data_IF_515619571184
#
_entry.id   IF_515619571184
#
_cell.length_a   1.000
_cell.length_b   1.000
_cell.length_c   1.000
_cell.angle_alpha   90.00
_cell.angle_beta   90.00
_cell.angle_gamma   90.00
#
_symmetry.space_group_name_H-M   'P 1'
#
loop_
_entity.id
_entity.type
_entity.pdbx_description
1 polymer ?
#
# COMPACT_ATOMS: atom_id res chain seq x y z
N UNK A 1 -14.20 10.38 12.60
CA UNK A 1 -13.19 10.60 13.75
C UNK A 1 -11.69 11.22 13.10
N UNK A 2 -10.80 10.89 14.25
CA UNK A 2 -9.73 11.39 13.60
C UNK A 2 -9.12 10.49 12.59
N UNK A 3 -9.43 9.24 12.72
CA UNK A 3 -8.71 7.84 11.87
C UNK A 3 -9.44 8.40 10.23
N UNK A 4 -11.17 8.63 10.40
CA UNK A 4 -11.62 8.99 9.07
C UNK A 4 -11.29 9.93 8.16
N UNK A 5 -10.72 11.03 8.98
CA UNK A 5 -9.98 12.52 8.27
C UNK A 5 -8.69 12.15 7.78
N UNK A 6 -7.70 11.30 8.44
CA UNK A 6 -6.38 10.66 8.08
C UNK A 6 -6.71 9.66 6.51
N UNK A 7 -7.95 9.42 6.64
CA UNK A 7 -7.87 8.13 5.04
C UNK A 7 -8.62 9.41 4.20
N UNK A 8 -9.36 10.53 3.84
CA UNK A 8 -9.64 11.68 3.76
C UNK A 8 -8.58 12.30 2.67
N UNK A 9 -7.86 12.71 3.82
CA UNK A 9 -6.72 13.59 3.35
C UNK A 9 -5.37 12.56 2.45
N UNK A 10 -5.88 11.47 3.05
CA UNK A 10 -4.94 10.62 2.17
C UNK A 10 -5.74 10.27 0.46
N UNK A 11 -6.83 10.46 0.35
CA UNK A 11 -7.32 9.68 -0.61
C UNK A 11 -7.16 11.43 -1.71
N UNK A 12 -7.31 12.78 -1.13
CA UNK A 12 -7.29 13.90 -1.56
C UNK A 12 -6.14 13.52 -2.69
N UNK A 13 -4.81 13.75 -1.31
CA UNK A 13 -3.73 13.60 -1.86
C UNK A 13 -3.18 12.46 -2.80
N UNK A 14 -3.90 11.77 -2.80
CA UNK A 14 -3.47 10.69 -4.41
C UNK A 14 -4.44 10.77 -5.45
N UNK A 15 -5.74 11.48 -5.37
CA UNK A 15 -6.20 12.43 -6.46
C UNK A 15 -5.22 13.29 -7.28
N UNK A 16 -4.76 14.25 -6.14
CA UNK A 16 -3.31 15.01 -6.65
C UNK A 16 -2.41 14.90 -7.39
N UNK A 17 -1.83 13.64 -6.93
CA UNK A 17 -1.19 13.03 -7.57
C UNK A 17 -1.42 12.26 -9.21
N UNK A 18 -2.66 11.65 -9.47
CA UNK A 18 -3.30 11.10 -10.07
C UNK A 18 -3.40 12.33 -11.14
N UNK A 19 -3.57 13.45 -11.11
CA UNK A 19 -3.76 14.78 -11.88
C UNK A 19 -2.81 15.34 -12.54
N UNK A 20 -1.29 14.97 -11.63
CA UNK A 20 -0.32 15.98 -11.63
C UNK A 20 -0.48 17.46 -11.05
N UNK A 21 -1.19 17.71 -10.64
CA UNK A 21 -1.93 19.14 -9.68
C UNK A 21 -0.71 19.29 -8.48
N UNK A 22 0.58 19.90 -8.88
CA UNK A 22 1.55 20.56 -7.96
C UNK A 22 0.96 21.09 -6.98
N UNK A 23 0.05 22.04 -7.23
CA UNK A 23 -0.46 23.34 -6.43
C UNK A 23 -1.18 22.58 -5.48
N UNK A 24 -2.19 21.92 -5.62
CA UNK A 24 -3.39 21.37 -4.50
C UNK A 24 -2.29 20.21 -3.79
N UNK A 25 -1.44 19.28 -4.49
CA UNK A 25 -0.96 18.36 -3.94
C UNK A 25 0.18 19.05 -3.14
N UNK A 26 0.37 20.31 -3.05
CA UNK A 26 1.28 20.84 -1.62
C UNK A 26 0.21 21.20 -0.54
N UNK A 27 -0.73 21.16 -0.92
CA UNK A 27 -1.88 21.61 0.09
C UNK A 27 -2.39 20.46 1.10
N UNK A 28 -2.34 19.23 0.21
CA UNK A 28 -2.89 17.60 0.84
C UNK A 28 -1.90 17.32 1.02
N UNK A 29 -0.46 17.56 1.08
CA UNK A 29 0.38 17.01 1.36
C UNK A 29 0.63 17.79 3.30
N UNK A 30 0.30 19.21 3.42
CA UNK A 30 0.33 19.76 4.23
C UNK A 30 -1.24 19.40 5.38
N UNK A 31 -1.69 18.74 4.67
CA UNK A 31 -2.88 18.11 5.76
C UNK A 31 -2.60 16.50 5.83
N UNK A 32 -2.45 16.04 5.17
CA UNK A 32 -1.81 14.57 5.69
C UNK A 32 -1.04 14.62 6.67
N UNK A 33 0.11 15.78 7.15
CA UNK A 33 1.21 16.23 8.00
C UNK A 33 0.31 16.81 9.21
N UNK A 34 -0.53 17.14 9.16
CA UNK A 34 -1.14 17.98 10.11
C UNK A 34 -2.17 16.86 10.75
N UNK A 35 -2.16 15.74 9.72
CA UNK A 35 -3.07 14.51 10.68
C UNK A 35 -1.94 13.53 11.79
N UNK A 36 -0.48 13.54 10.91
CA UNK A 36 0.62 13.21 11.54
C UNK A 36 0.52 13.91 13.16
N UNK A 37 0.71 15.24 13.22
CA UNK A 37 1.17 16.20 14.07
C UNK A 37 -0.17 15.96 15.16
N UNK A 38 -1.51 16.15 14.82
CA UNK A 38 -2.32 15.57 15.57
C UNK A 38 -2.04 14.31 16.55
N UNK A 39 -2.36 13.44 15.90
CA UNK A 39 -1.90 11.98 16.49
C UNK A 39 -0.92 12.19 17.45
N UNK A 40 0.29 12.83 17.46
CA UNK A 40 1.40 12.49 18.27
C UNK A 40 1.03 13.98 19.20
N UNK A 41 0.42 14.71 19.03
CA UNK A 41 -0.20 15.56 20.43
C UNK A 41 -1.20 14.73 20.52
N UNK A 42 -2.11 14.18 20.51
CA UNK A 42 -3.24 13.23 21.28
C UNK A 42 -2.41 12.36 21.99
N UNK A 43 -1.06 11.31 21.60
CA UNK A 43 -0.27 10.89 22.32
C UNK A 43 1.12 11.81 23.35
N UNK A 44 0.98 12.96 23.19
CA UNK A 44 1.70 13.56 24.29
C UNK A 44 0.94 13.46 25.08
N UNK A 45 -0.23 13.84 24.90
CA UNK A 45 -1.18 14.28 25.99
C UNK A 45 -1.63 13.07 27.15
N UNK A 46 -1.66 11.87 26.37
CA UNK A 46 -1.50 10.73 26.83
C UNK A 46 -0.55 10.17 27.80
N UNK A 47 0.65 10.64 27.74
CA UNK A 47 2.06 10.28 28.19
C UNK A 47 2.77 9.37 27.65
N UNK A 48 2.78 9.00 25.90
CA UNK A 48 3.55 8.14 25.30
C UNK A 48 4.68 8.38 24.49
N UNK A 49 4.21 9.58 23.79
CA UNK A 49 5.24 10.38 22.68
C UNK A 49 5.18 11.76 22.22
N UNK A 50 5.84 12.13 21.38
CA UNK A 50 5.39 13.55 20.91
C UNK A 50 6.02 13.37 19.44
N UNK A 51 5.84 14.44 18.43
CA UNK A 51 6.16 14.96 17.35
C UNK A 51 7.70 14.77 17.37
N UNK A 52 8.52 15.26 18.18
CA UNK A 52 9.76 14.91 18.30
C UNK A 52 10.65 13.76 18.12
N UNK A 53 10.13 12.83 18.87
CA UNK A 53 9.83 11.34 18.92
C UNK A 53 10.02 10.58 17.53
N UNK A 54 8.43 11.24 17.10
CA UNK A 54 7.82 10.19 15.74
C UNK A 54 9.13 10.61 14.74
N UNK A 55 9.93 11.71 14.56
CA UNK A 55 11.07 12.40 13.67
C UNK A 55 12.58 11.51 14.31
N UNK A 56 12.69 11.77 15.14
CA UNK A 56 13.88 10.67 15.36
C UNK A 56 13.63 8.94 15.59
N UNK A 57 12.48 8.52 15.66
CA UNK A 57 12.58 7.13 15.24
C UNK A 57 12.68 6.89 13.36
N UNK A 58 12.11 7.84 12.83
CA UNK A 58 11.65 7.99 11.47
C UNK A 58 13.22 8.24 10.49
N UNK A 59 13.77 9.18 11.41
CA UNK A 59 15.58 9.52 11.12
C UNK A 59 16.38 8.29 10.98
N UNK A 60 16.40 7.77 12.39
CA UNK A 60 17.02 6.41 12.46
C UNK A 60 16.61 5.23 11.44
N UNK A 61 15.46 5.30 11.30
CA UNK A 61 15.19 4.24 10.55
C UNK A 61 15.57 4.37 8.55
N UNK A 62 15.40 5.22 8.73
CA UNK A 62 15.74 6.10 7.22
C UNK A 62 17.42 5.83 7.68
N UNK A 63 18.10 5.53 8.06
CA UNK A 63 19.71 5.83 8.13
C UNK A 63 20.44 4.71 8.30
N UNK A 64 19.42 3.40 8.83
CA UNK A 64 19.60 2.45 9.23
C UNK A 64 19.12 1.67 7.77
N UNK A 65 18.37 2.20 6.81
CA UNK A 65 18.18 1.42 5.97
C UNK A 65 18.50 1.40 4.79
N UNK A 66 19.67 2.62 4.72
CA UNK A 66 20.44 3.12 3.87
C UNK A 66 21.94 2.93 4.14
N UNK A 67 22.46 1.97 4.39
CA UNK A 67 24.10 2.14 4.23
C UNK A 67 24.51 2.70 3.24
N UNK A 68 24.21 2.16 1.87
CA UNK A 68 24.66 2.97 0.93
C UNK A 68 25.01 4.97 0.63
N UNK A 69 23.43 5.61 1.62
CA UNK A 69 23.86 7.14 1.63
C UNK A 69 24.63 7.12 2.46
N UNK A 70 24.24 6.56 4.06
CA UNK A 70 24.80 7.19 5.34
C UNK A 70 26.26 6.11 5.97
N UNK A 71 26.28 5.02 5.41
CA UNK A 71 27.31 4.14 5.48
C UNK A 71 28.53 4.09 4.64
N UNK A 72 29.67 3.18 4.88
CA UNK A 72 30.86 3.08 4.05
C UNK A 72 30.73 2.15 3.19
N UNK A 73 29.21 1.36 2.57
CA UNK A 73 28.98 0.96 1.62
C UNK A 73 28.64 1.01 0.24
N UNK A 74 29.61 1.56 -0.33
CA UNK A 74 29.85 2.41 -1.89
C UNK A 74 29.52 1.84 -3.05
N UNK A 75 28.93 0.01 -2.62
CA UNK A 75 28.80 -0.65 -4.24
C UNK A 75 27.74 -0.95 -4.35
N UNK A 76 26.85 -0.08 -3.79
CA UNK A 76 25.59 -0.90 -4.50
C UNK A 76 25.22 -0.34 -6.05
N UNK A 77 25.80 -0.62 -7.08
CA UNK A 77 25.48 0.05 -8.17
C UNK A 77 24.31 0.19 -9.87
N UNK A 78 23.18 -0.63 -8.61
CA UNK A 78 21.69 -0.13 -9.08
C UNK A 78 20.84 -0.67 -8.25
N UNK A 79 19.25 0.05 -9.17
CA UNK A 79 18.60 0.59 -7.95
C UNK A 79 17.52 -0.54 -7.42
N UNK A 80 18.17 -2.13 -8.07
CA UNK A 80 17.59 -3.68 -7.72
C UNK A 80 18.43 -3.93 -6.45
N UNK A 81 19.46 -4.06 -6.25
CA UNK A 81 20.44 -4.16 -5.35
C UNK A 81 20.52 -3.56 -3.78
N UNK A 82 20.10 -1.98 -4.28
CA UNK A 82 19.41 -1.27 -3.32
C UNK A 82 18.28 -2.02 -2.46
N UNK A 83 17.27 -2.28 -3.89
CA UNK A 83 16.01 -2.39 -3.01
C UNK A 83 16.26 -3.83 -2.11
N UNK A 84 16.82 -4.93 -2.56
CA UNK A 84 17.12 -6.05 -2.22
C UNK A 84 18.01 -5.90 -0.77
N UNK A 85 18.64 -4.94 -0.68
CA UNK A 85 19.45 -4.63 0.71
C UNK A 85 18.46 -4.23 1.52
N UNK A 86 17.66 -3.45 0.55
CA UNK A 86 16.46 -2.32 2.19
C UNK A 86 15.21 -4.07 2.65
N UNK A 87 15.00 -4.69 1.43
CA UNK A 87 14.32 -5.48 1.87
C UNK A 87 14.54 -6.59 3.18
N UNK A 88 16.03 -6.78 3.03
CA UNK A 88 17.02 -7.95 3.54
C UNK A 88 17.09 -6.73 5.37
N UNK A 89 17.25 -5.58 5.04
CA UNK A 89 17.58 -4.99 6.67
C UNK A 89 15.88 -5.39 7.06
N UNK A 90 14.98 -4.48 6.41
CA UNK A 90 13.88 -4.33 6.84
C UNK A 90 13.00 -5.85 7.78
N UNK A 91 13.89 -6.94 6.68
CA UNK A 91 13.56 -8.65 7.81
C UNK A 91 13.90 -8.66 8.83
N UNK A 92 14.97 -8.10 9.06
CA UNK A 92 15.90 -8.74 10.58
C UNK A 92 15.21 -7.65 11.06
N UNK A 93 14.88 -6.50 11.12
CA UNK A 93 14.52 -5.69 11.91
C UNK A 93 13.03 -6.59 13.09
N UNK A 94 13.77 -6.41 14.53
CA UNK A 94 12.40 -6.98 15.71
C UNK A 94 11.50 -5.79 15.32
N UNK A 95 10.13 -6.00 15.01
CA UNK A 95 9.41 -4.88 14.90
C UNK A 95 8.96 -4.84 16.70
N UNK A 96 8.62 -3.87 17.33
CA UNK A 96 8.58 -3.34 18.60
C UNK A 96 6.72 -3.21 18.18
N UNK A 97 6.62 -4.51 19.11
CA UNK A 97 5.08 -4.44 19.33
C UNK A 97 4.26 -5.56 18.51
N UNK A 98 4.71 -5.83 17.76
CA UNK A 98 3.38 -7.10 16.41
C UNK A 98 4.28 -8.40 16.64
N UNK A 99 4.14 -9.08 17.10
CA UNK A 99 4.56 -10.66 16.64
C UNK A 99 4.07 -11.10 16.10
N UNK A 100 3.93 -11.14 14.59
CA UNK A 100 2.95 -11.78 14.27
C UNK A 100 2.63 -13.85 14.33
N UNK A 101 1.72 -14.26 14.54
CA UNK A 101 1.65 -15.70 15.02
C UNK A 101 1.08 -15.73 13.64
N UNK A 102 1.96 -16.94 12.84
CA UNK A 102 1.56 -17.43 11.64
C UNK A 102 2.26 -17.34 10.85
N UNK A 103 2.09 -17.97 9.55
CA UNK A 103 3.03 -17.64 8.11
C UNK A 103 2.63 -16.69 7.55
N UNK A 104 1.57 -15.63 7.55
CA UNK A 104 1.89 -14.19 7.09
C UNK A 104 1.88 -13.16 8.05
N UNK A 105 3.17 -12.57 8.01
CA UNK A 105 3.64 -11.40 8.84
C UNK A 105 3.12 -10.19 8.28
N UNK A 106 2.85 -9.64 9.30
CA UNK A 106 2.59 -7.69 9.23
C UNK A 106 1.62 -7.17 8.04
N UNK A 107 0.44 -8.01 8.23
CA UNK A 107 -0.79 -7.97 7.08
C UNK A 107 -1.79 -6.89 7.75
N UNK A 108 -1.53 -5.52 7.95
CA UNK A 108 -2.75 -4.82 8.47
C UNK A 108 -4.25 -4.65 7.84
N UNK A 109 -5.10 -5.15 9.26
CA UNK A 109 -6.69 -4.96 8.69
C UNK A 109 -7.24 -4.81 8.05
N UNK A 110 -6.59 -3.26 8.01
CA UNK A 110 -7.65 -1.98 7.82
C UNK A 110 -6.64 -1.43 6.66
N UNK A 111 -5.72 -2.42 5.68
CA UNK A 111 -5.62 -2.29 4.41
C UNK A 111 -7.08 -2.35 3.71
N UNK A 112 -6.61 -1.32 2.27
CA UNK A 112 -7.82 -1.32 1.18
C UNK A 112 -7.78 -2.60 0.54
N UNK A 113 -8.98 -3.33 0.25
CA UNK A 113 -9.35 -4.89 -0.05
C UNK A 113 -7.86 -5.26 -1.16
N UNK A 114 -7.81 -4.29 -2.24
CA UNK A 114 -7.14 -4.96 -3.22
C UNK A 114 -5.25 -4.74 -2.98
N UNK A 115 -5.18 -4.14 -1.55
CA UNK A 115 -3.64 -4.02 -1.18
C UNK A 115 -3.70 -4.95 -0.07
N UNK A 116 -4.61 -5.48 0.70
CA UNK A 116 -4.20 -6.67 1.39
C UNK A 116 -4.25 -7.71 0.54
N UNK A 117 -4.84 -8.05 -0.29
CA UNK A 117 -4.72 -9.27 -1.21
C UNK A 117 -3.87 -9.38 -2.08
N UNK A 118 -3.03 -8.17 -2.69
CA UNK A 118 -1.52 -8.04 -3.18
C UNK A 118 -0.55 -8.65 -1.85
N UNK A 119 -0.24 -7.62 -0.57
CA UNK A 119 0.44 -8.29 0.56
C UNK A 119 0.36 -9.71 0.40
N UNK A 120 -0.94 -10.25 0.81
CA UNK A 120 -1.10 -11.74 0.49
C UNK A 120 -0.26 -12.62 -0.22
N UNK A 121 -0.80 -12.24 -1.63
CA UNK A 121 -0.13 -13.05 -2.76
C UNK A 121 1.52 -12.68 -2.63
N UNK A 122 1.99 -11.56 -2.44
CA UNK A 122 3.41 -11.63 -2.48
C UNK A 122 3.76 -12.62 -1.57
N UNK A 123 3.48 -12.40 0.11
CA UNK A 123 3.94 -13.78 0.76
C UNK A 123 3.98 -14.83 0.45
N UNK A 124 2.81 -15.24 -0.17
CA UNK A 124 2.82 -16.60 -1.11
C UNK A 124 3.74 -16.85 -1.58
N UNK A 125 4.00 -16.43 -2.65
CA UNK A 125 4.95 -16.41 -3.66
C UNK A 125 6.28 -16.00 -3.30
N UNK A 126 6.66 -15.03 -2.25
CA UNK A 126 8.04 -15.23 -1.56
C UNK A 126 8.49 -15.74 -0.49
N UNK A 127 7.16 -16.76 0.05
CA UNK A 127 7.63 -18.30 0.92
C UNK A 127 7.41 -19.35 0.25
N UNK A 128 7.37 -19.69 -1.38
CA UNK A 128 6.93 -20.37 -1.90
C UNK A 128 5.93 -21.58 -1.10
N UNK A 129 4.66 -20.96 -0.49
CA UNK A 129 3.49 -21.53 -0.17
C UNK A 129 2.74 -22.01 -1.25
N UNK A 130 2.72 -23.29 -1.32
CA UNK A 130 1.39 -23.71 -1.96
C UNK A 130 0.32 -22.62 -1.70
N UNK A 131 -0.08 -22.92 -2.68
CA UNK A 131 -1.89 -21.58 -2.71
C UNK A 131 -2.18 -22.29 -4.27
N UNK A 132 -1.79 -23.15 -4.71
CA UNK A 132 -2.65 -23.44 -6.16
C UNK A 132 -4.35 -23.66 -5.91
N UNK A 133 -4.66 -23.87 -4.63
CA UNK A 133 -6.04 -24.33 -4.58
C UNK A 133 -6.93 -22.79 -4.80
N UNK A 134 -6.33 -21.29 -4.70
CA UNK A 134 -6.56 -20.20 -4.62
C UNK A 134 -6.11 -19.83 -5.18
N UNK A 135 -5.43 -20.02 -6.54
CA UNK A 135 -5.52 -19.60 -7.94
C UNK A 135 -5.61 -20.69 -8.97
N UNK A 136 -6.86 -20.13 -9.94
CA UNK A 136 -7.27 -20.76 -11.10
C UNK A 136 -7.54 -19.50 -11.82
N UNK A 137 -6.54 -19.52 -12.80
CA UNK A 137 -6.25 -19.05 -14.25
C UNK A 137 -8.16 -19.11 -14.91
N UNK A 138 -8.54 -20.59 -14.70
CA UNK A 138 -9.75 -20.37 -15.38
C UNK A 138 -11.06 -19.86 -14.74
N UNK A 139 -10.47 -19.10 -13.47
CA UNK A 139 -11.98 -18.61 -12.99
C UNK A 139 -12.29 -17.34 -13.50
N UNK A 140 -11.14 -16.79 -13.95
CA UNK A 140 -11.70 -15.27 -14.74
C UNK A 140 -12.21 -16.05 -16.29
N UNK A 141 -11.69 -16.70 -16.50
CA UNK A 141 -12.84 -17.19 -17.84
C UNK A 141 -14.15 -17.64 -17.58
N UNK A 142 -14.39 -18.28 -16.49
CA UNK A 142 -15.22 -18.85 -15.75
C UNK A 142 -16.52 -17.92 -15.33
N UNK A 143 -15.94 -17.03 -14.44
CA UNK A 143 -16.71 -15.72 -14.09
C UNK A 143 -17.11 -14.93 -15.02
N UNK A 144 -16.78 -15.09 -16.28
CA UNK A 144 -17.38 -13.81 -17.22
C UNK A 144 -18.39 -14.84 -17.88
N UNK A 145 -18.32 -15.61 -17.78
CA UNK A 145 -19.28 -17.22 -18.44
C UNK A 145 -20.64 -17.50 -17.39
N UNK A 146 -20.33 -17.13 -15.99
CA UNK A 146 -21.43 -17.43 -15.02
C UNK A 146 -21.74 -16.03 -14.23
N UNK A 147 -23.27 -15.97 -14.50
CA UNK A 147 -23.48 -14.47 -13.62
C UNK A 147 -23.80 -14.90 -11.79
N UNK A 148 -22.90 -15.90 -11.21
CA UNK A 148 -23.04 -15.93 -10.06
C UNK A 148 -22.91 -14.75 -9.28
N UNK A 149 -24.06 -14.48 -8.41
CA UNK A 149 -23.98 -13.26 -7.46
C UNK A 149 -23.43 -14.01 -6.19
N UNK A 150 -22.74 -14.98 -5.97
CA UNK A 150 -22.47 -15.54 -4.80
C UNK A 150 -20.72 -14.44 -4.84
N UNK A 151 -20.98 -14.27 -3.28
CA UNK A 151 -19.64 -12.83 -2.74
C UNK A 151 -18.42 -14.00 -2.82
N UNK A 152 -18.61 -15.24 -2.29
CA UNK A 152 -17.25 -16.11 -2.39
C UNK A 152 -17.09 -16.15 -3.61
N UNK A 153 -17.40 -16.31 -4.59
CA UNK A 153 -17.31 -16.65 -6.06
C UNK A 153 -16.25 -15.11 -7.05
N UNK A 154 -16.90 -13.65 -6.35
CA UNK A 154 -16.57 -12.39 -6.81
C UNK A 154 -15.73 -12.06 -5.30
N UNK A 155 -15.00 -12.83 -4.35
CA UNK A 155 -13.73 -12.47 -3.70
C UNK A 155 -12.53 -13.58 -4.48
N UNK A 156 -13.12 -14.88 -5.12
CA UNK A 156 -12.33 -15.55 -5.07
C UNK A 156 -11.35 -14.62 -7.07
N UNK A 157 -12.70 -14.31 -7.58
CA UNK A 157 -12.22 -13.56 -8.90
C UNK A 157 -11.00 -12.51 -8.41
N UNK A 158 -11.56 -11.21 -7.93
CA UNK A 158 -10.90 -10.34 -7.28
C UNK A 158 -9.15 -10.74 -6.92
N UNK A 159 -9.52 -11.41 -5.88
CA UNK A 159 -7.95 -12.28 -5.45
C UNK A 159 -7.31 -12.92 -6.43
N UNK A 160 -7.61 -13.77 -7.63
CA UNK A 160 -6.93 -14.19 -8.93
C UNK A 160 -6.72 -12.68 -9.89
N UNK A 161 -7.39 -11.83 -9.88
CA UNK A 161 -7.14 -10.66 -10.59
C UNK A 161 -5.94 -10.03 -10.39
N UNK A 162 -5.98 -9.63 -9.04
CA UNK A 162 -4.45 -9.33 -8.18
C UNK A 162 -3.83 -9.55 -8.52
N UNK A 163 -3.41 -10.99 -8.05
CA UNK A 163 -2.55 -12.13 -8.50
C UNK A 163 -1.93 -11.87 -10.02
N UNK A 164 -2.86 -11.71 -10.79
CA UNK A 164 -2.73 -11.99 -12.04
C UNK A 164 -1.96 -10.46 -12.50
N UNK A 165 -2.06 -9.29 -11.98
CA UNK A 165 -1.99 -8.33 -12.12
C UNK A 165 -0.24 -7.91 -11.40
N UNK A 166 0.06 -8.49 -10.24
CA UNK A 166 1.53 -8.63 -9.70
C UNK A 166 1.94 -9.39 -10.53
N UNK A 167 2.00 -10.42 -11.03
CA UNK A 167 2.70 -11.31 -11.99
C UNK A 167 2.83 -10.29 -12.81
N UNK A 168 2.02 -9.51 -13.84
CA UNK A 168 2.43 -8.42 -14.91
C UNK A 168 3.24 -7.45 -14.19
N UNK A 169 3.52 -7.23 -13.38
CA UNK A 169 3.72 -5.21 -12.25
C UNK A 169 2.67 -4.40 -12.85
N UNK A 170 1.91 -4.95 -12.80
CA UNK A 170 0.44 -3.65 -12.85
C UNK A 170 0.11 -3.69 -11.24
N UNK A 171 0.21 -2.42 -10.72
CA UNK A 171 -0.57 -2.08 -9.12
C UNK A 171 -1.94 -2.13 -9.18
N UNK A 172 -3.01 -3.22 -9.09
CA UNK A 172 -4.58 -3.06 -8.65
C UNK A 172 -4.95 -1.83 -8.74
N UNK A 173 -4.27 -1.36 -7.28
CA UNK A 173 -5.11 -0.63 -6.73
C UNK A 173 -5.28 0.95 -7.42
N UNK A 174 -4.43 1.11 -7.68
CA UNK A 174 -3.96 2.51 -8.75
C UNK A 174 -4.59 2.40 -10.20
N UNK A 175 -4.31 0.94 -10.67
CA UNK A 175 -4.90 0.73 -11.75
C UNK A 175 -7.01 1.29 -12.24
N UNK A 176 -7.55 0.27 -11.11
CA UNK A 176 -8.26 0.61 -10.67
C UNK A 176 -9.06 1.99 -10.50
N UNK A 177 -8.45 2.55 -9.39
CA UNK A 177 -8.81 4.17 -8.73
C UNK A 177 -8.60 5.03 -10.78
N UNK A 178 -7.72 5.06 -11.30
CA UNK A 178 -7.50 5.40 -12.88
C UNK A 178 -8.11 5.35 -13.69
N UNK A 179 -8.95 4.19 -13.57
CA UNK A 179 -9.80 3.63 -14.71
C UNK A 179 -11.20 4.22 -14.15
N UNK A 180 -11.56 4.08 -13.24
CA UNK A 180 -12.70 4.51 -12.72
C UNK A 180 -13.19 6.12 -12.80
N UNK A 181 -11.43 7.20 -12.43
CA UNK A 181 -11.41 8.57 -12.71
C UNK A 181 -11.70 8.93 -14.16
N UNK A 182 -11.07 8.39 -15.03
CA UNK A 182 -11.41 8.36 -16.89
C UNK A 182 -12.95 7.52 -16.81
N UNK A 183 -13.97 6.83 -16.50
CA UNK A 183 -14.71 6.90 -16.63
C UNK A 183 -15.81 8.15 -16.04
N UNK A 184 -15.76 8.58 -14.85
CA UNK A 184 -16.41 9.91 -14.50
C UNK A 184 -15.69 10.77 -15.50
N UNK A 185 -14.76 11.28 -16.13
CA UNK A 185 -14.29 12.26 -17.09
C UNK A 185 -14.99 12.47 -18.05
N UNK A 186 -14.89 11.25 -18.79
CA UNK A 186 -15.92 10.64 -19.87
C UNK A 186 -17.41 11.32 -20.18
N UNK A 187 -18.10 10.82 -19.00
CA UNK A 187 -19.31 11.05 -18.29
C UNK A 187 -19.30 12.49 -18.65
N UNK A 188 -18.77 13.11 -18.05
CA UNK A 188 -19.09 14.96 -17.54
C UNK A 188 -18.80 15.33 -18.81
N UNK A 189 -17.56 15.13 -19.78
CA UNK A 189 -17.48 15.27 -20.84
C UNK A 189 -18.32 15.38 -21.88
N UNK A 190 -19.52 14.48 -21.80
CA UNK A 190 -20.58 13.87 -22.79
C UNK A 190 -21.60 15.22 -22.33
N UNK A 191 -22.04 15.47 -21.35
CA UNK A 191 -23.05 16.10 -20.22
C UNK A 191 -22.80 17.89 -20.88
N UNK A 192 -21.61 18.35 -20.80
CA UNK A 192 -21.01 19.33 -21.40
C UNK A 192 -21.28 19.97 -22.59
N UNK A 193 -21.91 19.11 -23.99
CA UNK A 193 -21.94 19.09 -24.91
C UNK A 193 -23.17 19.11 -25.40
#
# INVERSE_FOLDING_TARGET
>A
SITDCLIDECCELLQTIDRLDMEHMEEELGDVLLQVIFHAQIAKENGHFDFDSVCEVLNEKLVRRHPHVFGDEKDLSNSESVLERWELIKSKEKKRGFVAKGLFKDLPPQLPALMFAEDVHKQIVKKSIDASEFYDSYLITKLTETQSKDESAIGALLFNLVAWCKDNKIEPESALRRYAQNVVDSIESREVQ
#
